data_IF_755216613950
#
_entry.id   IF_755216613950
#
_cell.length_a   1.000
_cell.length_b   1.000
_cell.length_c   1.000
_cell.angle_alpha   90.00
_cell.angle_beta   90.00
_cell.angle_gamma   90.00
#
_symmetry.space_group_name_H-M   'P 1'
#
loop_
_entity.id
_entity.type
_entity.pdbx_description
1 polymer ?
#
# COMPACT_ATOMS: atom_id res chain seq x y z
N UNK A 1 -11.30 -4.45 16.55
CA UNK A 1 -10.71 -4.58 15.18
C UNK A 1 -9.22 -4.35 15.08
N UNK A 2 -8.40 -5.07 14.17
CA UNK A 2 -6.96 -4.72 14.55
C UNK A 2 -6.58 -3.92 13.29
N UNK A 3 -7.45 -3.73 12.04
CA UNK A 3 -7.11 -2.68 11.15
C UNK A 3 -7.54 -1.56 11.96
N UNK A 4 -8.10 -1.18 12.91
CA UNK A 4 -8.47 0.26 13.27
C UNK A 4 -6.91 0.78 14.25
N UNK A 5 -5.80 -0.40 14.47
CA UNK A 5 -4.92 0.04 15.32
C UNK A 5 -3.93 0.27 14.78
N UNK A 6 -3.84 -0.20 13.46
CA UNK A 6 -2.73 0.48 12.15
C UNK A 6 -2.84 1.65 12.04
N UNK A 7 -1.75 2.26 12.92
CA UNK A 7 -1.07 3.34 12.53
C UNK A 7 -0.46 4.02 11.28
N UNK A 8 0.51 2.76 11.30
CA UNK A 8 1.22 2.64 10.54
C UNK A 8 2.55 0.92 10.39
N UNK A 9 3.20 0.72 9.54
CA UNK A 9 3.31 -0.60 9.33
C UNK A 9 4.26 -1.34 10.71
N UNK A 10 4.69 -0.07 11.34
CA UNK A 10 5.05 -0.71 12.82
C UNK A 10 4.12 -1.83 13.59
N UNK A 11 3.06 -1.19 13.43
CA UNK A 11 2.15 -2.43 13.89
C UNK A 11 1.98 -2.97 13.82
N UNK A 12 1.85 -3.37 12.03
CA UNK A 12 1.60 -4.77 11.36
C UNK A 12 2.61 -6.37 11.99
N UNK A 13 4.17 -5.07 12.22
CA UNK A 13 5.33 -5.96 12.39
C UNK A 13 5.17 -6.82 13.92
N UNK A 14 3.99 -6.22 15.14
CA UNK A 14 3.58 -6.85 16.02
C UNK A 14 2.52 -7.91 16.16
N UNK A 15 1.72 -7.97 14.82
CA UNK A 15 1.14 -9.14 14.69
C UNK A 15 1.66 -10.22 14.45
N UNK A 16 1.06 -11.48 15.12
CA UNK A 16 1.03 -12.79 15.30
C UNK A 16 0.58 -13.11 13.63
N UNK A 17 0.71 -14.64 13.01
CA UNK A 17 0.35 -14.79 11.82
C UNK A 17 -1.20 -15.24 11.98
N UNK A 18 -1.94 -15.75 13.04
CA UNK A 18 -3.35 -15.78 13.25
C UNK A 18 -4.23 -14.23 13.20
N UNK A 19 -3.19 -13.30 14.01
CA UNK A 19 -3.45 -11.83 13.94
C UNK A 19 -3.89 -11.11 12.43
N UNK A 20 -2.07 -11.45 11.76
CA UNK A 20 -2.28 -10.92 10.40
C UNK A 20 -3.51 -11.51 9.10
N UNK A 21 -3.74 -12.79 9.41
CA UNK A 21 -4.70 -13.59 8.68
C UNK A 21 -5.85 -12.76 9.09
N UNK A 22 -6.78 -12.17 10.04
CA UNK A 22 -7.70 -11.23 10.90
C UNK A 22 -7.67 -10.62 10.13
N UNK A 23 -6.38 -9.42 10.32
CA UNK A 23 -6.19 -8.32 9.75
C UNK A 23 -7.16 -8.76 7.77
N UNK A 24 -5.87 -9.20 7.34
CA UNK A 24 -6.61 -9.74 6.11
C UNK A 24 -7.85 -9.84 5.77
N UNK A 25 -8.15 -10.43 6.17
CA UNK A 25 -10.39 -10.68 6.62
C UNK A 25 -11.05 -9.11 7.03
N UNK A 26 -10.44 -8.38 7.90
CA UNK A 26 -10.90 -7.03 8.32
C UNK A 26 -10.42 -6.08 7.05
N UNK A 27 -9.47 -6.17 6.50
CA UNK A 27 -9.37 -5.23 5.63
C UNK A 27 -9.99 -5.53 4.27
N UNK A 28 -10.38 -6.76 3.70
CA UNK A 28 -11.18 -7.35 2.27
C UNK A 28 -12.50 -6.76 2.92
N UNK A 29 -13.03 -6.98 4.18
CA UNK A 29 -14.33 -5.84 4.29
C UNK A 29 -14.33 -4.54 4.54
N UNK A 30 -13.82 -4.02 4.81
CA UNK A 30 -12.98 -2.43 4.42
C UNK A 30 -13.27 -1.93 3.12
N UNK A 31 -12.35 -2.80 2.09
CA UNK A 31 -12.82 -2.49 0.86
C UNK A 31 -14.10 -3.01 0.17
N UNK A 32 -14.42 -4.09 0.74
CA UNK A 32 -15.47 -4.46 -0.25
C UNK A 32 -17.05 -3.01 0.19
N UNK A 33 -17.23 -2.82 1.70
CA UNK A 33 -17.77 -1.88 2.15
C UNK A 33 -17.54 -0.58 1.43
N UNK A 34 -16.72 0.05 1.33
CA UNK A 34 -15.66 1.55 0.63
C UNK A 34 -16.61 1.23 -1.03
N UNK A 35 -15.67 -0.03 -1.74
CA UNK A 35 -15.60 -0.02 -2.87
C UNK A 35 -17.26 -0.04 -3.82
N UNK A 36 -18.23 -1.06 -2.86
CA UNK A 36 -19.45 -0.85 -3.23
C UNK A 36 -20.53 0.43 -3.04
N UNK A 37 -19.50 1.12 -2.77
CA UNK A 37 -20.72 2.29 -2.35
C UNK A 37 -19.88 3.84 -3.24
N UNK A 38 -18.54 3.53 -3.67
CA UNK A 38 -18.05 4.98 -4.04
C UNK A 38 -17.35 3.95 -5.53
N UNK A 39 -17.11 3.31 -5.85
CA UNK A 39 -16.73 2.40 -6.95
C UNK A 39 -15.31 2.44 -6.73
N UNK A 40 -14.36 1.69 -7.89
CA UNK A 40 -12.89 1.69 -7.56
C UNK A 40 -12.35 0.80 -8.25
N UNK A 41 -11.08 0.52 -7.76
CA UNK A 41 -10.48 -1.52 -8.33
C UNK A 41 -10.60 -2.22 -7.67
N UNK A 42 -11.75 -3.40 -7.56
CA UNK A 42 -11.93 -4.39 -7.17
C UNK A 42 -10.96 -5.34 -7.01
N UNK A 43 -10.93 -6.05 -8.27
CA UNK A 43 -9.60 -7.25 -8.58
C UNK A 43 -8.39 -6.90 -7.72
N UNK A 44 -7.79 -5.93 -8.25
CA UNK A 44 -5.96 -5.76 -7.93
C UNK A 44 -6.27 -5.37 -6.41
N UNK A 45 -7.03 -4.62 -5.95
CA UNK A 45 -6.86 -4.38 -4.54
C UNK A 45 -6.75 -5.88 -3.53
N UNK A 46 -8.39 -7.03 -3.74
CA UNK A 46 -8.22 -7.76 -3.09
C UNK A 46 -7.41 -8.77 -3.58
N UNK A 47 -6.75 -8.90 -4.96
CA UNK A 47 -5.28 -9.71 -4.71
C UNK A 47 -4.39 -9.44 -3.95
N UNK A 48 -3.95 -8.03 -3.56
CA UNK A 48 -3.11 -7.58 -2.88
C UNK A 48 -3.19 -7.20 -1.85
N UNK A 49 -3.78 -7.81 -0.90
CA UNK A 49 -4.25 -7.73 0.47
C UNK A 49 -3.03 -8.80 1.33
N UNK A 50 -2.86 -9.65 1.01
CA UNK A 50 -1.68 -10.35 1.98
C UNK A 50 -0.59 -10.37 1.20
N UNK A 51 -0.01 -9.96 0.21
CA UNK A 51 1.09 -9.28 0.23
C UNK A 51 1.28 -7.99 0.57
N UNK A 52 0.64 -7.00 0.62
CA UNK A 52 0.84 -6.00 0.99
C UNK A 52 1.16 -6.11 2.74
N UNK A 53 0.23 -6.85 3.43
CA UNK A 53 0.80 -7.08 4.45
C UNK A 53 2.04 -8.07 4.60
N UNK A 54 2.66 -8.82 3.87
CA UNK A 54 3.99 -9.66 4.07
C UNK A 54 4.77 -8.59 3.90
N UNK A 55 4.45 -7.54 2.67
CA UNK A 55 5.36 -6.43 2.47
C UNK A 55 5.74 -4.88 3.54
N UNK A 56 4.75 -5.31 3.90
CA UNK A 56 5.03 -4.12 5.02
C UNK A 56 5.48 -5.08 6.62
N UNK A 57 5.04 -6.56 6.76
CA UNK A 57 5.81 -7.28 7.63
C UNK A 57 7.14 -7.10 7.58
N UNK A 58 7.91 -7.45 6.42
CA UNK A 58 9.00 -7.59 6.27
C UNK A 58 10.09 -6.09 5.89
N UNK A 59 9.49 -5.60 5.39
CA UNK A 59 10.38 -4.29 4.91
C UNK A 59 10.10 -3.29 5.70
N UNK A 60 10.40 -1.96 6.02
CA UNK A 60 10.86 -0.56 6.70
C UNK A 60 10.19 0.88 6.25
N UNK A 61 9.10 0.10 5.61
CA UNK A 61 8.53 1.95 5.12
C UNK A 61 8.84 3.09 6.14
N UNK A 62 8.72 4.07 5.62
CA UNK A 62 9.20 4.51 4.38
C UNK A 62 10.33 4.36 4.23
N UNK A 63 11.64 4.41 4.77
CA UNK A 63 12.88 3.88 4.52
C UNK A 63 13.40 3.01 3.36
N UNK A 64 12.76 1.87 3.57
CA UNK A 64 12.20 1.03 2.20
C UNK A 64 11.27 1.66 1.25
N UNK A 65 11.86 1.42 0.37
CA UNK A 65 10.66 2.20 -0.86
C UNK A 65 10.11 1.61 -1.81
N UNK A 66 8.93 1.69 -1.76
CA UNK A 66 7.66 0.73 -2.84
C UNK A 66 7.10 1.30 -3.38
N UNK A 67 7.20 0.99 -4.49
CA UNK A 67 6.69 1.76 -6.07
C UNK A 67 5.98 0.18 -6.76
N UNK A 68 4.79 0.97 -6.91
CA UNK A 68 3.52 0.53 -7.72
C UNK A 68 3.02 0.63 -8.62
N UNK A 69 3.51 -0.17 -9.95
CA UNK A 69 3.26 0.31 -11.20
C UNK A 69 1.71 0.29 -11.30
N UNK A 70 1.34 1.20 -12.10
CA UNK A 70 -0.01 2.00 -12.26
C UNK A 70 -0.36 2.57 -10.88
N UNK A 71 -0.25 1.91 -10.06
CA UNK A 71 -0.45 2.11 -8.25
C UNK A 71 -1.89 1.98 -8.16
N UNK A 72 -2.81 1.51 -8.83
CA UNK A 72 -4.52 1.54 -9.15
C UNK A 72 -4.40 0.33 -7.64
N UNK A 73 -3.75 -0.76 -7.08
CA UNK A 73 -4.01 -1.37 -6.06
C UNK A 73 -3.09 -1.51 -4.80
N UNK A 74 -3.29 -0.31 -4.78
CA UNK A 74 -2.31 0.50 -3.30
C UNK A 74 -3.27 0.41 -2.28
N UNK A 75 -4.80 0.36 -2.26
CA UNK A 75 -5.41 0.85 -1.09
C UNK A 75 -4.99 -0.29 -0.07
N UNK A 76 -4.61 -1.27 0.19
CA UNK A 76 -4.00 -2.19 1.05
C UNK A 76 -3.06 -1.60 1.68
N UNK A 77 -2.10 -0.99 0.81
CA UNK A 77 -0.69 -0.04 1.08
C UNK A 77 -1.12 0.96 2.04
N UNK A 78 -2.42 1.65 1.71
CA UNK A 78 -2.84 2.82 2.51
C UNK A 78 -3.21 2.48 3.11
N UNK A 79 -3.86 1.61 3.06
CA UNK A 79 -4.35 0.93 5.19
C UNK A 79 -3.70 0.95 6.20
N UNK A 80 -2.09 0.25 5.53
CA UNK A 80 -1.41 -0.44 6.54
C UNK A 80 -0.53 0.82 6.51
N UNK A 81 -0.31 2.02 6.26
CA UNK A 81 0.56 3.25 6.17
C UNK A 81 -0.75 4.38 7.08
N UNK A 82 -1.44 4.23 7.61
CA UNK A 82 -1.92 4.97 8.64
C UNK A 82 -3.36 5.95 7.95
N UNK A 83 -3.95 5.58 6.91
CA UNK A 83 -4.65 6.25 5.95
C UNK A 83 -5.87 4.74 5.89
N UNK A 84 -6.40 4.20 7.23
CA UNK A 84 -7.79 2.91 7.25
C UNK A 84 -8.69 4.07 7.55
N UNK A 85 -8.38 4.87 7.91
CA UNK A 85 -9.61 5.28 7.93
C UNK A 85 -10.43 5.92 7.02
N UNK A 86 -10.34 6.15 6.26
CA UNK A 86 -10.30 6.36 4.54
C UNK A 86 -10.92 5.15 3.89
N UNK A 87 -11.24 4.07 4.66
CA UNK A 87 -11.68 2.45 4.05
C UNK A 87 -13.25 2.44 5.43
N UNK A 88 -12.71 2.58 6.36
CA UNK A 88 -13.53 2.47 7.46
C UNK A 88 -14.91 3.24 7.72
N UNK A 89 -14.21 5.02 7.70
CA UNK A 89 -15.11 5.85 7.82
C UNK A 89 -16.06 6.41 6.82
N UNK A 90 -17.04 6.12 6.21
CA UNK A 90 -17.70 6.71 5.28
C UNK A 90 -17.75 7.87 4.96
N UNK A 91 -17.64 9.09 6.31
CA UNK A 91 -17.46 10.18 5.90
C UNK A 91 -15.82 10.81 5.47
N UNK A 92 -15.29 10.03 5.38
CA UNK A 92 -14.32 10.18 5.08
C UNK A 92 -13.40 9.51 3.73
N UNK A 93 -14.47 8.76 3.19
CA UNK A 93 -14.25 7.96 1.54
C UNK A 93 -13.55 8.73 0.69
N UNK A 94 -13.92 10.04 0.97
CA UNK A 94 -13.21 11.19 -0.35
C UNK A 94 -12.17 11.41 -0.18
N UNK A 95 -11.54 11.33 1.00
CA UNK A 95 -10.16 11.98 1.66
C UNK A 95 -8.65 11.52 0.95
N UNK A 96 -9.27 9.79 0.78
CA UNK A 96 -7.93 8.76 0.22
C UNK A 96 -8.33 8.89 -1.05
N UNK A 97 -7.65 8.69 -2.44
CA UNK A 97 -7.30 8.85 -3.68
C UNK A 97 -7.40 7.21 -4.43
N UNK A 98 -7.55 6.98 -5.13
CA UNK A 98 -7.36 5.74 -5.86
C UNK A 98 -6.13 5.53 -6.76
N UNK A 99 -4.96 6.30 -5.59
CA UNK A 99 -3.60 5.72 -6.60
C UNK A 99 -2.52 6.23 -5.63
N UNK A 100 -1.44 5.87 -5.45
CA UNK A 100 -0.12 6.59 -5.26
C UNK A 100 -0.11 8.23 -5.29
N UNK A 101 0.11 8.57 -3.93
CA UNK A 101 0.08 10.07 -4.04
C UNK A 101 0.97 10.99 -2.56
N UNK A 102 2.39 11.48 -3.07
CA UNK A 102 2.84 11.76 -2.04
C UNK A 102 2.31 12.74 -1.36
N UNK A 103 1.07 13.31 -1.61
CA UNK A 103 0.50 14.35 -0.70
C UNK A 103 -0.11 14.18 0.00
N UNK A 104 -0.61 12.45 0.05
CA UNK A 104 -1.48 11.63 0.96
C UNK A 104 -0.34 11.66 2.21
N UNK A 105 1.12 10.87 1.75
CA UNK A 105 1.47 9.69 2.84
C UNK A 105 3.39 9.82 2.65
N UNK A 106 4.09 10.09 3.43
CA UNK A 106 5.58 9.68 3.12
C UNK A 106 5.85 8.37 2.50
N UNK A 107 4.88 7.54 2.60
CA UNK A 107 4.96 6.25 2.25
C UNK A 107 4.91 5.92 0.67
N UNK A 108 4.33 6.98 0.21
CA UNK A 108 4.26 6.74 -1.36
C UNK A 108 5.56 8.09 -2.17
N UNK A 109 5.67 7.43 -3.24
CA UNK A 109 6.67 8.36 -3.34
C UNK A 109 6.69 8.45 -5.13
N UNK A 110 5.31 8.42 -5.73
CA UNK A 110 5.24 8.51 -7.16
C UNK A 110 3.92 8.91 -7.47
N UNK A 111 3.56 9.88 -8.38
CA UNK A 111 2.13 9.78 -8.89
C UNK A 111 1.71 9.19 -10.02
N UNK A 112 1.74 7.78 -9.89
CA UNK A 112 1.42 6.81 -11.23
C UNK A 112 0.38 6.60 -11.22
N UNK A 113 0.37 6.26 -12.07
CA UNK A 113 -1.36 6.05 -13.06
C UNK A 113 -1.05 5.37 -14.48
N UNK A 114 0.39 5.29 -14.95
CA UNK A 114 0.39 4.67 -16.25
C UNK A 114 1.61 2.90 -16.25
N UNK A 115 0.99 1.96 -16.54
CA UNK A 115 1.89 0.77 -16.87
C UNK A 115 3.28 1.11 -17.43
N UNK A 116 3.94 0.29 -16.35
CA UNK A 116 5.82 0.12 -16.94
C UNK A 116 6.35 1.21 -16.74
N UNK A 117 5.78 2.43 -15.97
CA UNK A 117 6.73 3.28 -15.13
C UNK A 117 6.98 2.93 -14.05
N UNK A 118 7.13 2.34 -13.22
CA UNK A 118 7.59 1.82 -12.13
C UNK A 118 9.12 1.64 -12.44
N UNK A 119 9.37 0.56 -13.56
CA UNK A 119 10.43 0.21 -13.69
C UNK A 119 12.18 0.94 -13.13
N UNK A 120 11.42 2.28 -14.25
CA UNK A 120 12.04 3.61 -14.67
C UNK A 120 12.44 4.25 -13.15
N UNK A 121 11.26 4.64 -12.33
CA UNK A 121 11.20 5.37 -10.89
C UNK A 121 11.82 4.37 -10.03
N UNK A 122 11.90 3.38 -9.83
CA UNK A 122 12.65 2.31 -9.05
C UNK A 122 14.29 2.60 -9.03
N UNK A 123 14.22 2.33 -10.66
CA UNK A 123 15.99 2.53 -11.15
C UNK A 123 16.53 3.71 -10.72
N UNK A 124 15.80 4.90 -10.65
CA UNK A 124 16.14 6.15 -10.51
C UNK A 124 16.38 5.75 -9.02
N UNK A 125 15.27 5.49 -8.18
CA UNK A 125 16.09 5.06 -6.44
C UNK A 125 16.94 4.97 -6.18
N UNK A 126 16.93 3.58 -7.05
CA UNK A 126 18.22 2.60 -6.37
C UNK A 126 19.42 2.89 -6.74
N UNK A 127 19.39 3.73 -8.20
CA UNK A 127 20.86 4.46 -8.39
C UNK A 127 20.93 5.77 -7.90
N UNK A 128 19.77 6.36 -7.29
CA UNK A 128 19.99 7.76 -6.57
C UNK A 128 20.68 6.99 -4.94
N UNK A 129 19.72 5.87 -4.38
CA UNK A 129 20.63 5.49 -3.20
C UNK A 129 22.07 4.83 -3.19
N UNK A 130 22.54 4.42 -4.30
CA UNK A 130 23.79 3.75 -4.77
C UNK A 130 24.86 4.91 -4.59
N UNK A 131 24.51 6.02 -5.11
CA UNK A 131 25.27 7.22 -5.52
C UNK A 131 25.54 8.29 -3.83
N UNK A 132 24.75 7.66 -3.00
CA UNK A 132 24.16 8.20 -1.58
C UNK A 132 24.65 7.55 -0.47
N UNK A 133 25.50 6.05 -0.96
CA UNK A 133 25.85 5.59 -0.08
C UNK A 133 24.34 5.18 0.81
N UNK A 134 23.50 4.40 0.28
CA UNK A 134 22.18 4.89 0.88
C UNK A 134 22.03 2.69 1.46
N UNK A 135 21.73 2.01 2.00
CA UNK A 135 21.52 1.04 2.02
C UNK A 135 19.76 0.14 1.94
N UNK A 136 19.08 1.27 2.03
CA UNK A 136 17.18 0.82 1.98
C UNK A 136 17.29 0.09 0.77
N UNK A 137 16.25 -0.65 0.90
CA UNK A 137 15.93 -1.70 -0.28
C UNK A 137 14.73 -0.81 -1.54
N UNK A 138 14.99 -1.03 -2.43
CA UNK A 138 13.96 -0.66 -3.77
C UNK A 138 12.98 -1.72 -4.29
N UNK A 139 11.70 -1.45 -3.56
CA UNK A 139 10.78 -2.73 -4.36
C UNK A 139 9.86 -2.00 -5.31
N UNK A 140 9.72 -3.40 -6.24
CA UNK A 140 8.25 -2.87 -7.23
C UNK A 140 7.71 -3.82 -6.95
N UNK A 141 6.45 -3.09 -7.31
CA UNK A 141 5.34 -4.47 -7.63
C UNK A 141 4.71 -3.82 -9.20
N UNK A 142 4.91 -5.23 -9.49
CA UNK A 142 4.16 -5.33 -11.26
C UNK A 142 3.07 -6.49 -11.03
N UNK A 143 1.99 -5.73 -11.52
CA UNK A 143 0.99 -6.83 -11.94
C UNK A 143 0.86 -6.58 -13.35
N UNK A 144 0.91 -8.26 -13.81
CA UNK A 144 1.19 -8.58 -15.11
C UNK A 144 -0.20 -9.11 -15.48
N UNK A 145 -1.12 -8.40 -16.44
CA UNK A 145 -2.11 -9.24 -16.83
C UNK A 145 -1.80 -10.72 -17.96
N UNK A 146 -2.36 -11.36 -17.13
CA UNK A 146 -2.22 -12.73 -18.22
C UNK A 146 -3.10 -12.81 -19.17
#
# INVERSE_FOLDING_TARGET
MYLEKITGPSDVKKLTLPELNLLASEMREALFNRLTKTGGHFGPNFGMVETAIALHYVFDSPKDKMVFDVSHQTYPHKMLTGRAYGYLDETRFHEISGYSNPEESEHDFFIIGHTSTSISLATGLAKGRDVTGGQENIIIWFLTWS
#
